data_IF_512677825239
#
_entry.id   IF_512677825239
#
_cell.length_a   1.000
_cell.length_b   1.000
_cell.length_c   1.000
_cell.angle_alpha   90.00
_cell.angle_beta   90.00
_cell.angle_gamma   90.00
#
_symmetry.space_group_name_H-M   'P 1'
#
loop_
_entity.id
_entity.type
_entity.pdbx_description
1 polymer ?
#
# COMPACT_ATOMS: atom_id res chain seq x y z
N UNK A 1 -13.29 2.52 -12.67
CA UNK A 1 -13.60 1.90 -11.91
C UNK A 1 -13.53 2.62 -10.43
N UNK A 2 -14.45 3.50 -10.03
CA UNK A 2 -13.98 3.94 -8.20
C UNK A 2 -13.83 2.56 -7.25
N UNK A 3 -12.76 1.93 -7.37
CA UNK A 3 -12.29 1.74 -5.81
C UNK A 3 -13.00 1.44 -5.18
N UNK A 4 -13.88 0.21 -4.52
CA UNK A 4 -14.84 -0.15 -3.37
C UNK A 4 -14.29 0.47 -2.30
N UNK A 5 -14.63 1.30 -1.48
CA UNK A 5 -13.69 1.53 -0.37
C UNK A 5 -13.51 0.58 0.67
N UNK A 6 -12.64 -0.33 1.05
CA UNK A 6 -12.92 -0.81 2.25
C UNK A 6 -13.03 -0.19 3.63
N UNK A 7 -13.75 -0.28 4.02
CA UNK A 7 -14.04 0.30 5.32
C UNK A 7 -13.87 -0.11 6.17
N UNK A 8 -13.33 -0.12 7.19
CA UNK A 8 -12.65 -0.69 8.64
C UNK A 8 -14.18 -1.47 8.97
N UNK A 9 -14.03 -3.06 9.19
CA UNK A 9 -15.33 -3.68 9.81
C UNK A 9 -16.15 -3.28 11.12
N UNK A 10 -15.10 -2.72 11.67
CA UNK A 10 -15.89 -2.37 13.45
C UNK A 10 -15.88 -1.07 13.71
N UNK A 11 -16.02 -0.02 14.13
CA UNK A 11 -16.18 1.20 14.66
C UNK A 11 -15.97 1.48 15.97
N UNK A 12 -14.15 0.99 15.99
CA UNK A 12 -13.57 1.11 16.90
C UNK A 12 -12.29 1.74 16.68
N UNK A 13 -11.59 2.67 16.96
CA UNK A 13 -9.96 3.30 17.10
C UNK A 13 -9.55 2.15 17.52
N UNK A 14 -8.20 1.50 16.74
CA UNK A 14 -6.63 0.54 16.65
C UNK A 14 -5.95 1.14 18.02
N UNK A 15 -6.02 2.29 18.41
CA UNK A 15 -4.78 2.93 19.30
C UNK A 15 -5.95 2.43 20.80
N UNK A 16 -7.48 2.87 21.01
CA UNK A 16 -8.42 2.21 21.92
C UNK A 16 -8.23 0.92 21.96
N UNK A 17 -8.57 0.13 20.81
CA UNK A 17 -8.39 -1.04 20.91
C UNK A 17 -6.72 -2.20 21.79
N UNK A 18 -5.70 -1.32 21.47
CA UNK A 18 -4.77 -1.30 21.86
C UNK A 18 -4.40 -0.99 23.47
N UNK A 19 -4.90 -0.02 23.82
CA UNK A 19 -4.74 0.49 25.25
C UNK A 19 -5.62 0.38 26.00
N UNK A 20 -6.92 -0.63 25.35
CA UNK A 20 -7.76 -1.35 26.49
C UNK A 20 -7.17 -2.73 26.91
N UNK A 21 -6.52 -3.04 25.57
CA UNK A 21 -5.92 -4.63 26.54
C UNK A 21 -4.48 -4.26 27.02
N UNK A 22 -3.80 -3.43 26.57
CA UNK A 22 -2.40 -3.01 27.80
C UNK A 22 -3.16 -2.99 29.24
N UNK A 23 -4.39 -2.17 29.33
CA UNK A 23 -4.94 -2.19 30.77
C UNK A 23 -5.31 -3.36 31.50
N UNK A 24 -5.96 -3.92 30.61
CA UNK A 24 -6.74 -5.28 31.04
C UNK A 24 -5.71 -6.31 31.74
N UNK A 25 -4.55 -6.32 30.09
CA UNK A 25 -3.18 -7.27 30.85
C UNK A 25 -2.88 -6.83 32.42
N UNK A 26 -2.85 -5.68 32.40
CA UNK A 26 -2.11 -5.32 33.92
C UNK A 26 -2.86 -5.51 34.88
N UNK A 27 -4.18 -5.21 34.96
CA UNK A 27 -5.27 -5.76 35.55
C UNK A 27 -5.80 -6.92 35.91
N UNK A 28 -5.47 -8.27 34.78
CA UNK A 28 -5.12 -9.68 35.08
C UNK A 28 -3.92 -9.72 35.79
N UNK A 29 -2.42 -9.20 35.45
CA UNK A 29 -1.37 -9.53 36.17
C UNK A 29 -1.90 -9.14 37.61
N UNK A 30 -2.24 -8.06 37.84
CA UNK A 30 -2.42 -7.37 39.15
C UNK A 30 -2.85 -9.08 40.02
N UNK A 31 -4.19 -9.39 39.38
CA UNK A 31 -5.14 -10.19 40.51
C UNK A 31 -4.69 -11.90 39.75
N UNK A 32 -3.45 -12.18 39.41
CA UNK A 32 -3.19 -13.25 38.76
C UNK A 32 -3.59 -14.75 39.52
N UNK A 33 -3.47 -14.56 40.76
CA UNK A 33 -4.24 -15.48 41.68
C UNK A 33 -5.57 -15.85 41.64
N UNK A 34 -6.35 -14.94 41.12
CA UNK A 34 -7.84 -15.11 41.32
C UNK A 34 -7.84 -15.88 39.64
N UNK A 35 -7.53 -15.00 38.97
CA UNK A 35 -7.53 -15.19 37.05
C UNK A 35 -6.69 -16.64 36.95
N UNK A 36 -5.80 -17.57 37.75
CA UNK A 36 -5.42 -18.43 37.41
C UNK A 36 -6.54 -19.60 37.71
N UNK A 37 -7.38 -19.74 38.50
CA UNK A 37 -8.61 -20.57 39.38
C UNK A 37 -9.64 -20.64 37.57
N UNK A 38 -9.95 -18.94 37.03
CA UNK A 38 -10.35 -19.47 35.49
C UNK A 38 -9.63 -19.40 34.28
N UNK A 39 -8.41 -20.44 34.47
CA UNK A 39 -7.51 -21.08 33.79
C UNK A 39 -6.68 -20.02 33.14
N UNK A 40 -6.44 -18.60 33.28
CA UNK A 40 -5.84 -17.39 32.52
C UNK A 40 -4.90 -17.87 33.27
N UNK A 41 -3.50 -18.40 32.63
CA UNK A 41 -2.37 -18.56 32.93
C UNK A 41 -1.59 -17.34 32.60
N UNK A 42 0.15 -16.68 33.08
CA UNK A 42 0.83 -15.92 33.02
C UNK A 42 1.35 -16.11 31.12
N UNK A 43 1.26 -17.43 31.21
CA UNK A 43 1.61 -17.65 29.53
C UNK A 43 0.89 -17.24 28.79
N UNK A 44 -0.88 -17.42 28.84
CA UNK A 44 -1.95 -16.78 28.08
C UNK A 44 -1.96 -15.33 28.31
N UNK A 45 -1.50 -14.91 28.93
CA UNK A 45 -1.31 -13.43 29.09
C UNK A 45 -0.33 -12.65 28.15
N UNK A 46 0.96 -13.43 28.42
CA UNK A 46 2.16 -13.08 27.43
C UNK A 46 1.62 -13.13 25.81
N UNK A 47 1.00 -14.18 25.28
CA UNK A 47 0.33 -14.47 24.17
C UNK A 47 -0.82 -13.25 23.96
N UNK A 48 -1.57 -13.12 24.71
CA UNK A 48 -1.99 -11.94 24.55
C UNK A 48 -1.52 -10.33 24.18
N UNK A 49 -0.86 -10.52 25.00
CA UNK A 49 0.28 -9.43 24.73
C UNK A 49 0.79 -9.02 23.91
N UNK A 50 1.90 -10.61 23.16
CA UNK A 50 2.46 -10.60 21.72
C UNK A 50 1.42 -9.99 20.78
N UNK A 51 0.35 -10.41 20.83
CA UNK A 51 -0.74 -10.23 19.53
C UNK A 51 -1.13 -8.93 19.64
N UNK A 52 -1.53 -8.53 20.77
CA UNK A 52 -1.65 -6.96 20.90
C UNK A 52 -0.75 -6.15 19.86
N UNK A 53 0.62 -6.51 20.83
CA UNK A 53 1.86 -6.18 19.87
C UNK A 53 2.27 -5.81 17.98
N UNK A 54 1.67 -7.21 17.83
CA UNK A 54 1.60 -7.70 16.34
C UNK A 54 0.62 -6.36 15.66
N UNK A 55 -0.34 -6.44 16.49
CA UNK A 55 -1.58 -5.53 15.80
C UNK A 55 -1.52 -3.79 16.14
N UNK A 56 -0.62 -3.91 16.98
CA UNK A 56 -0.10 -2.78 16.83
C UNK A 56 0.60 -1.97 16.34
N UNK A 57 1.99 -2.82 16.05
CA UNK A 57 2.86 -2.68 14.55
C UNK A 57 2.42 -2.48 13.20
N UNK A 58 1.01 -3.03 12.85
CA UNK A 58 0.24 -3.13 11.98
C UNK A 58 0.51 -1.24 11.23
N UNK A 59 0.77 -1.18 10.15
CA UNK A 59 0.43 0.24 9.38
C UNK A 59 -0.53 0.26 9.44
N UNK A 60 -1.05 1.97 9.59
CA UNK A 60 -2.27 2.78 9.61
C UNK A 60 -2.80 2.77 8.50
N UNK A 61 -4.38 3.39 8.09
CA UNK A 61 -4.40 3.49 7.02
C UNK A 61 -3.78 4.81 6.23
N UNK A 62 -3.15 5.62 6.84
CA UNK A 62 -2.55 6.82 5.96
C UNK A 62 -1.33 6.53 5.75
N UNK A 63 -0.77 5.61 6.44
CA UNK A 63 0.73 5.05 6.02
C UNK A 63 1.00 4.23 4.82
N UNK A 64 -0.37 3.37 4.50
CA UNK A 64 -0.48 2.05 3.56
C UNK A 64 -0.75 3.14 2.11
N UNK A 65 -1.62 4.13 2.68
CA UNK A 65 -2.37 5.63 1.66
C UNK A 65 -0.64 5.73 0.87
N UNK A 66 0.13 6.56 2.16
CA UNK A 66 1.19 7.08 1.69
C UNK A 66 2.04 6.21 0.92
N UNK A 67 2.04 4.71 1.32
CA UNK A 67 2.74 3.77 0.48
C UNK A 67 2.41 3.42 -1.30
N UNK A 68 0.97 3.30 -0.69
CA UNK A 68 0.80 3.68 -1.81
C UNK A 68 0.82 4.44 -3.34
N UNK A 69 0.98 5.98 -2.75
CA UNK A 69 1.15 7.08 -3.47
C UNK A 69 3.01 6.40 -3.89
N UNK A 70 3.57 7.01 -3.16
CA UNK A 70 5.02 6.22 -3.16
C UNK A 70 4.79 4.95 -4.22
N UNK A 71 4.59 3.97 -4.43
CA UNK A 71 4.39 3.05 -5.63
C UNK A 71 3.91 3.53 -7.10
N UNK A 72 2.99 4.10 -6.64
CA UNK A 72 2.55 4.84 -8.05
C UNK A 72 3.19 6.02 -8.81
N UNK A 73 3.65 6.72 -7.50
CA UNK A 73 4.94 7.82 -8.56
C UNK A 73 6.02 6.95 -9.16
N UNK A 74 6.30 5.95 -8.26
CA UNK A 74 7.84 5.70 -8.80
C UNK A 74 7.09 4.86 -10.42
N UNK A 75 6.03 4.32 -10.38
CA UNK A 75 5.19 3.55 -11.53
C UNK A 75 5.36 4.94 -12.99
N UNK A 76 4.71 6.04 -12.40
CA UNK A 76 4.65 6.93 -13.23
C UNK A 76 6.24 7.66 -13.62
N UNK A 77 6.77 7.12 -13.14
CA UNK A 77 8.49 8.04 -13.59
C UNK A 77 8.61 6.59 -14.34
N UNK A 78 8.49 5.41 -14.19
CA UNK A 78 8.99 4.19 -15.02
C UNK A 78 8.10 4.23 -16.54
N UNK A 79 6.65 5.46 -16.23
CA UNK A 79 6.70 4.99 -17.37
C UNK A 79 6.93 6.66 -18.26
N UNK A 80 7.41 7.21 -17.67
CA UNK A 80 7.46 8.42 -18.67
C UNK A 80 8.96 8.57 -19.40
N UNK A 81 9.74 7.41 -18.52
CA UNK A 81 11.35 6.95 -18.78
C UNK A 81 10.96 6.51 -20.37
N UNK A 82 9.68 5.32 -19.70
CA UNK A 82 9.67 4.50 -20.89
C UNK A 82 9.14 5.07 -22.59
N UNK A 83 8.29 6.34 -22.25
CA UNK A 83 7.83 7.45 -23.21
C UNK A 83 8.52 8.17 -23.63
N UNK A 84 9.80 8.54 -23.08
CA UNK A 84 10.71 9.56 -23.79
C UNK A 84 11.88 8.42 -24.29
N UNK A 85 12.14 7.19 -23.89
CA UNK A 85 12.52 6.30 -24.92
C UNK A 85 11.86 5.88 -26.31
N UNK A 86 10.38 5.70 -26.19
CA UNK A 86 9.58 5.34 -27.57
C UNK A 86 10.14 6.48 -28.55
N UNK A 87 9.88 7.85 -27.89
CA UNK A 87 9.90 8.86 -28.80
C UNK A 87 11.40 9.14 -29.16
N UNK A 88 12.47 8.48 -28.74
CA UNK A 88 13.54 8.50 -29.25
C UNK A 88 14.02 8.16 -30.67
N UNK A 89 13.43 6.37 -30.34
CA UNK A 89 13.25 5.24 -31.21
C UNK A 89 12.29 5.88 -32.40
N UNK A 90 10.96 6.84 -32.21
CA UNK A 90 10.07 6.77 -33.37
C UNK A 90 10.77 8.75 -34.28
N UNK A 91 11.56 9.11 -33.55
CA UNK A 91 11.72 10.77 -33.97
C UNK A 91 12.85 10.20 -35.09
N UNK A 92 13.60 9.25 -35.18
CA UNK A 92 14.35 8.36 -35.70
C UNK A 92 13.95 7.85 -37.01
N UNK A 93 13.08 7.25 -36.92
CA UNK A 93 12.14 6.18 -37.81
C UNK A 93 11.90 7.95 -39.00
N UNK A 94 11.24 8.30 -38.22
CA UNK A 94 10.83 10.16 -38.59
C UNK A 94 11.76 10.80 -39.88
N UNK A 95 12.90 11.12 -39.22
CA UNK A 95 14.00 11.27 -39.55
C UNK A 95 14.44 10.38 -41.60
N UNK A 96 14.28 9.04 -40.93
CA UNK A 96 14.46 8.29 -42.15
C UNK A 96 13.53 8.49 -43.00
N UNK A 97 12.14 8.09 -42.86
CA UNK A 97 11.26 7.76 -43.89
C UNK A 97 10.15 9.29 -43.82
N UNK A 98 10.28 9.94 -42.89
CA UNK A 98 9.36 11.13 -43.22
C UNK A 98 8.23 10.73 -42.41
N UNK A 99 7.18 11.58 -41.55
CA UNK A 99 6.57 11.26 -40.85
C UNK A 99 4.90 11.16 -41.99
N UNK A 100 5.02 11.32 -42.92
CA UNK A 100 3.54 11.04 -43.22
C UNK A 100 4.39 10.36 -44.61
N UNK A 101 5.04 9.84 -44.03
CA UNK A 101 5.25 8.31 -44.86
C UNK A 101 4.32 6.80 -44.61
N UNK A 102 3.88 6.15 -45.40
CA UNK A 102 3.21 4.64 -45.03
C UNK A 102 4.39 4.14 -44.59
N UNK A 103 5.09 4.09 -44.14
CA UNK A 103 6.77 3.23 -43.70
C UNK A 103 6.85 3.60 -42.36
N UNK A 104 6.39 5.16 -42.24
CA UNK A 104 6.68 5.61 -40.51
C UNK A 104 5.19 4.76 -39.85
N UNK A 105 3.95 4.88 -40.48
CA UNK A 105 2.84 4.45 -39.91
C UNK A 105 3.05 3.41 -39.47
N UNK A 106 3.62 2.33 -40.29
CA UNK A 106 4.00 0.77 -40.07
C UNK A 106 4.70 0.34 -38.91
N UNK A 107 5.86 1.26 -38.28
CA UNK A 107 6.01 1.34 -36.84
C UNK A 107 5.06 1.50 -35.73
N UNK A 108 3.60 1.83 -35.78
CA UNK A 108 2.52 2.14 -34.96
C UNK A 108 2.88 3.52 -34.19
N UNK A 109 2.60 4.22 -35.09
CA UNK A 109 2.65 6.12 -34.34
C UNK A 109 0.98 6.17 -33.88
N UNK A 110 0.38 5.16 -33.10
CA UNK A 110 -0.99 5.47 -32.99
C UNK A 110 -0.53 6.28 -31.43
N UNK A 111 -1.04 7.44 -31.00
CA UNK A 111 -1.02 7.64 -29.89
C UNK A 111 0.39 7.95 -29.05
N UNK A 112 0.76 8.44 -30.22
CA UNK A 112 2.13 9.40 -29.92
C UNK A 112 2.08 10.34 -29.23
N UNK A 113 1.04 11.14 -30.08
CA UNK A 113 -0.07 12.51 -28.85
C UNK A 113 0.14 12.59 -27.48
N UNK A 114 -0.45 11.02 -27.28
CA UNK A 114 -0.95 10.99 -25.52
C UNK A 114 0.84 11.07 -24.66
N UNK A 115 1.69 10.95 -25.63
CA UNK A 115 2.61 10.46 -25.02
C UNK A 115 3.61 11.88 -24.50
N UNK A 116 2.90 13.17 -24.61
CA UNK A 116 3.32 14.46 -24.69
C UNK A 116 3.54 14.41 -23.05
N UNK A 117 4.83 15.77 -22.91
CA UNK A 117 5.48 16.00 -21.35
C UNK A 117 4.44 16.61 -20.45
#
# INVERSE_FOLDING_TARGET
>A
MRKQGFYRKYNFPDADLYAMVVDRLKYAQRDMNSFKEFGMSMTKLKGIQSRALQFYNLPNDDELVGNQMVVTEKKYDKANLLKSAIRAVMTRVAMKYGQRSGRYRAYGTAKMSDMSD
#
